data_IF_396769109808
#
_entry.id   IF_396769109808
#
_cell.length_a   1.000
_cell.length_b   1.000
_cell.length_c   1.000
_cell.angle_alpha   90.00
_cell.angle_beta   90.00
_cell.angle_gamma   90.00
#
_symmetry.space_group_name_H-M   'P 1'
#
loop_
_entity.id
_entity.type
_entity.pdbx_description
1 polymer ?
#
# COMPACT_ATOMS: atom_id res chain seq x y z
N UNK A 1 77.89 2.94 -16.40
CA UNK A 1 77.01 4.10 -15.95
C UNK A 1 75.22 3.42 -16.23
N UNK A 2 74.72 3.02 -15.83
CA UNK A 2 73.31 2.46 -15.84
C UNK A 2 72.34 3.14 -15.19
N UNK A 3 71.75 3.91 -16.25
CA UNK A 3 70.31 4.49 -16.23
C UNK A 3 69.21 4.05 -16.13
N UNK A 4 68.56 3.60 -14.67
CA UNK A 4 67.37 3.51 -14.30
C UNK A 4 66.37 3.77 -14.86
N UNK A 5 65.21 4.04 -15.50
CA UNK A 5 63.99 4.41 -15.98
C UNK A 5 62.71 3.66 -14.80
N UNK A 6 62.63 4.57 -14.02
CA UNK A 6 61.13 4.30 -13.18
C UNK A 6 60.22 4.99 -14.31
N UNK A 7 58.98 3.60 -15.05
CA UNK A 7 57.83 4.11 -15.46
C UNK A 7 57.38 4.12 -14.15
N UNK A 8 55.96 4.89 -13.91
CA UNK A 8 54.99 5.48 -12.88
C UNK A 8 53.76 4.70 -14.12
N UNK A 9 53.04 3.69 -13.17
CA UNK A 9 51.86 3.69 -14.28
C UNK A 9 50.82 4.66 -13.29
N UNK A 10 50.44 5.57 -13.37
CA UNK A 10 48.95 6.01 -12.99
C UNK A 10 47.44 5.35 -13.20
N UNK A 11 47.21 4.81 -12.38
CA UNK A 11 45.76 3.86 -12.05
C UNK A 11 45.45 4.88 -11.72
N UNK A 12 43.99 5.13 -12.84
CA UNK A 12 42.82 6.02 -12.78
C UNK A 12 41.78 5.08 -12.27
N UNK A 13 41.08 5.58 -11.34
CA UNK A 13 40.43 5.48 -10.07
C UNK A 13 39.12 5.74 -10.69
N UNK A 14 38.01 5.09 -11.47
CA UNK A 14 37.04 5.14 -12.09
C UNK A 14 36.21 5.57 -10.83
N UNK A 15 35.65 6.57 -10.26
CA UNK A 15 34.62 6.35 -8.98
C UNK A 15 33.47 6.49 -9.65
N UNK A 16 32.89 5.59 -9.81
CA UNK A 16 31.50 5.16 -10.04
C UNK A 16 30.52 5.53 -9.60
N UNK A 17 29.81 6.82 -9.96
CA UNK A 17 28.52 7.54 -9.03
C UNK A 17 27.69 6.54 -9.14
N UNK A 18 27.30 5.78 -7.74
CA UNK A 18 26.26 5.48 -7.64
C UNK A 18 25.14 6.36 -7.40
N UNK A 19 23.86 5.94 -8.48
CA UNK A 19 22.75 6.56 -8.62
C UNK A 19 22.02 5.88 -7.31
N UNK A 20 21.75 6.34 -6.22
CA UNK A 20 20.82 6.02 -4.96
C UNK A 20 19.16 5.73 -5.98
N UNK A 21 19.33 3.80 -5.68
CA UNK A 21 17.45 3.88 -6.59
C UNK A 21 16.63 4.52 -5.83
N UNK A 22 15.53 5.06 -6.87
CA UNK A 22 14.43 5.51 -6.48
C UNK A 22 13.63 5.09 -5.75
N UNK A 23 12.89 5.72 -4.64
CA UNK A 23 12.46 4.72 -3.76
C UNK A 23 10.98 4.35 -4.10
N UNK A 24 10.72 2.97 -3.18
CA UNK A 24 9.26 2.64 -3.71
C UNK A 24 8.00 3.24 -3.48
N UNK A 25 7.33 4.01 -3.71
CA UNK A 25 6.48 4.94 -3.51
C UNK A 25 5.01 4.32 -3.56
N UNK A 26 4.12 4.80 -2.89
CA UNK A 26 2.63 4.84 -2.94
C UNK A 26 1.84 6.23 -2.91
N UNK A 27 1.23 6.50 -3.82
CA UNK A 27 0.59 7.91 -4.25
C UNK A 27 -0.80 7.90 -4.57
N UNK A 28 -1.74 8.89 -4.44
CA UNK A 28 -2.68 8.80 -5.47
C UNK A 28 -3.22 10.04 -5.70
N UNK A 29 -4.01 10.31 -6.93
CA UNK A 29 -4.53 11.23 -7.60
C UNK A 29 -5.56 11.87 -6.89
N UNK A 30 -6.11 10.86 -6.01
CA UNK A 30 -7.71 11.43 -5.55
C UNK A 30 -7.73 12.45 -4.17
N UNK A 31 -6.58 11.96 -3.59
CA UNK A 31 -5.39 13.11 -2.25
C UNK A 31 -4.19 12.81 -2.28
N UNK A 32 -3.93 13.85 -1.55
CA UNK A 32 -2.17 14.04 -1.06
C UNK A 32 -2.03 13.06 0.34
N UNK A 33 -1.21 12.80 0.63
CA UNK A 33 -0.52 11.97 2.11
C UNK A 33 -0.63 13.44 3.00
N UNK A 34 -1.51 12.84 3.88
CA UNK A 34 -1.76 13.63 4.97
C UNK A 34 -3.03 14.41 5.25
N UNK A 35 -4.19 14.34 3.72
CA UNK A 35 -4.87 15.30 3.14
C UNK A 35 -6.25 14.48 3.65
N UNK A 36 -7.53 15.06 3.56
CA UNK A 36 -8.61 14.93 3.61
C UNK A 36 -9.43 14.10 2.96
N UNK A 37 -9.57 12.56 3.00
CA UNK A 37 -10.39 11.75 1.64
C UNK A 37 -11.64 12.16 1.85
N UNK A 38 -12.53 12.52 0.14
CA UNK A 38 -13.67 13.27 0.12
C UNK A 38 -14.42 12.05 0.38
N UNK A 39 -15.76 13.01 0.78
CA UNK A 39 -16.80 12.26 1.39
C UNK A 39 -17.61 11.33 0.33
N UNK A 40 -17.34 10.81 -0.78
CA UNK A 40 -17.82 9.93 -1.71
C UNK A 40 -16.91 8.45 -1.31
N UNK A 41 -15.54 8.89 -0.98
CA UNK A 41 -15.02 7.80 -0.41
C UNK A 41 -14.87 7.31 0.59
N UNK A 42 -16.07 7.52 1.73
CA UNK A 42 -16.72 7.64 2.67
C UNK A 42 -17.77 6.09 2.71
N UNK A 43 -17.60 5.17 3.39
CA UNK A 43 -18.27 3.86 3.63
C UNK A 43 -19.61 4.15 3.60
N UNK A 44 -20.79 3.75 2.60
CA UNK A 44 -21.81 3.81 1.97
C UNK A 44 -23.06 2.51 3.05
N UNK A 45 -22.55 2.04 4.36
CA UNK A 45 -23.55 1.20 4.86
C UNK A 45 -25.00 1.62 5.45
N UNK A 46 -25.68 1.83 4.98
CA UNK A 46 -27.24 2.26 5.45
C UNK A 46 -27.71 1.81 7.12
N UNK A 47 -27.18 1.37 7.74
CA UNK A 47 -27.23 0.54 8.86
C UNK A 47 -26.24 1.53 9.99
N UNK A 48 -25.23 1.95 9.28
CA UNK A 48 -24.79 2.80 10.03
C UNK A 48 -23.97 4.18 9.89
N UNK A 49 -24.79 5.29 10.74
CA UNK A 49 -25.29 6.45 10.52
C UNK A 49 -24.26 7.76 10.26
N UNK A 50 -22.88 6.47 10.30
CA UNK A 50 -21.69 7.40 10.30
C UNK A 50 -20.74 6.69 8.83
N UNK A 51 -21.36 6.38 8.19
CA UNK A 51 -21.08 5.38 6.44
C UNK A 51 -21.93 6.86 5.67
N UNK A 52 -21.27 8.00 5.92
CA UNK A 52 -21.79 9.11 4.46
C UNK A 52 -21.56 9.56 3.47
N UNK A 53 -20.69 8.40 2.83
CA UNK A 53 -20.43 8.14 1.42
C UNK A 53 -21.01 7.32 0.38
N UNK A 54 -20.56 7.22 -0.64
CA UNK A 54 -20.69 6.62 -1.52
C UNK A 54 -19.52 5.27 -1.67
N UNK A 55 -18.95 5.24 -0.51
CA UNK A 55 -18.20 3.71 -1.09
C UNK A 55 -16.93 3.44 -1.81
N UNK A 56 -16.61 4.53 -2.74
CA UNK A 56 -15.73 4.96 -3.83
C UNK A 56 -14.45 5.06 -3.64
N UNK A 57 -13.66 3.63 -3.71
CA UNK A 57 -12.27 3.63 -4.00
C UNK A 57 -11.17 4.64 -4.34
N UNK A 58 -9.99 5.06 -3.48
CA UNK A 58 -8.93 6.21 -4.20
C UNK A 58 -8.75 5.36 -5.57
N UNK A 59 -8.06 6.17 -6.44
CA UNK A 59 -6.91 6.05 -6.91
C UNK A 59 -5.55 5.89 -6.44
N UNK A 60 -5.20 4.55 -6.51
CA UNK A 60 -3.40 4.50 -6.42
C UNK A 60 -2.43 4.03 -7.14
N UNK A 61 -1.31 4.53 -6.84
CA UNK A 61 -0.11 4.34 -8.12
C UNK A 61 0.92 4.20 -7.51
N UNK A 62 1.85 2.84 -7.97
CA UNK A 62 2.68 2.92 -7.10
C UNK A 62 3.64 2.64 -8.53
N UNK A 63 5.09 3.15 -7.37
CA UNK A 63 6.63 2.76 -8.41
C UNK A 63 7.58 2.55 -7.72
N UNK A 64 8.40 1.99 -8.46
CA UNK A 64 9.91 1.80 -8.29
C UNK A 64 9.86 0.51 -7.12
N UNK A 65 9.00 -0.40 -7.25
CA UNK A 65 9.21 -1.76 -5.98
C UNK A 65 10.79 -2.16 -6.06
N UNK A 66 10.84 -2.93 -5.10
CA UNK A 66 12.20 -3.72 -4.99
C UNK A 66 12.48 -4.91 -5.74
N UNK A 67 13.80 -5.22 -5.87
CA UNK A 67 14.14 -5.83 -7.06
C UNK A 67 13.77 -7.74 -6.06
N UNK A 68 13.09 -8.30 -8.04
CA UNK A 68 13.23 -9.51 -7.25
C UNK A 68 10.83 -9.66 -6.27
N UNK A 69 10.42 -8.36 -6.94
CA UNK A 69 9.14 -8.22 -6.45
C UNK A 69 8.27 -9.20 -7.32
N UNK A 70 7.48 -9.95 -6.84
CA UNK A 70 6.59 -10.55 -7.82
C UNK A 70 4.86 -10.23 -8.02
N UNK A 71 4.56 -9.58 -6.65
CA UNK A 71 3.13 -9.26 -6.43
C UNK A 71 3.33 -8.69 -4.85
N UNK A 72 2.22 -7.62 -4.64
CA UNK A 72 2.02 -6.96 -4.00
C UNK A 72 0.71 -7.04 -2.33
N UNK A 73 0.79 -6.45 -1.52
CA UNK A 73 -0.28 -6.53 -0.68
C UNK A 73 -0.56 -5.13 -0.27
N UNK A 74 -1.96 -5.06 -0.08
CA UNK A 74 -2.01 -3.34 0.19
C UNK A 74 -3.10 -3.81 1.24
N UNK A 75 -2.91 -3.04 2.35
CA UNK A 75 -3.60 -3.45 3.45
C UNK A 75 -4.27 -1.59 3.98
N UNK A 76 -5.29 -1.16 3.80
CA UNK A 76 -6.05 0.00 4.74
C UNK A 76 -6.47 -0.67 6.28
N UNK A 77 -5.82 0.19 6.90
CA UNK A 77 -6.21 0.21 8.39
C UNK A 77 -6.25 2.04 9.16
N UNK A 78 -7.39 1.70 9.90
CA UNK A 78 -7.84 2.78 10.61
C UNK A 78 -7.32 2.38 12.45
N UNK A 79 -5.95 3.02 12.71
CA UNK A 79 -5.88 2.22 14.33
C UNK A 79 -6.94 2.92 15.35
N UNK A 80 -7.33 4.33 15.00
CA UNK A 80 -8.21 5.05 15.88
C UNK A 80 -10.03 3.73 16.41
N UNK A 81 -10.04 3.33 15.10
CA UNK A 81 -11.46 2.74 14.80
C UNK A 81 -11.33 2.42 16.14
N UNK A 82 -13.01 2.04 16.86
CA UNK A 82 -13.10 0.97 17.80
C UNK A 82 -12.61 1.45 19.29
N UNK A 83 -12.25 2.76 19.42
CA UNK A 83 -11.81 3.27 20.65
C UNK A 83 -10.20 2.94 20.36
N UNK A 84 -9.38 3.10 19.56
CA UNK A 84 -7.72 2.47 19.56
C UNK A 84 -7.75 1.14 19.43
N UNK A 85 -8.56 0.43 19.40
CA UNK A 85 -8.90 -0.85 18.94
C UNK A 85 -8.05 -1.41 17.16
N UNK A 86 -8.25 -0.50 16.60
CA UNK A 86 -8.45 -0.27 15.39
C UNK A 86 -9.33 -1.19 14.46
N UNK A 87 -9.49 -0.95 13.19
CA UNK A 87 -10.50 -1.42 12.22
C UNK A 87 -9.52 -1.28 11.07
N UNK A 88 -9.98 -2.47 10.10
CA UNK A 88 -9.17 -3.35 8.71
C UNK A 88 -10.42 -2.98 8.21
N UNK A 89 -9.90 -1.80 7.33
CA UNK A 89 -10.72 -1.66 6.14
C UNK A 89 -10.85 -2.44 4.60
N UNK A 90 -9.66 -2.64 4.54
CA UNK A 90 -9.12 -3.34 2.79
C UNK A 90 -8.04 -4.08 3.18
N UNK A 91 -7.63 -5.45 3.15
CA UNK A 91 -6.90 -6.32 2.92
C UNK A 91 -6.80 -7.11 1.59
N UNK A 92 -6.13 -6.77 0.52
CA UNK A 92 -5.51 -7.04 -0.86
C UNK A 92 -4.39 -7.57 -0.99
N UNK A 93 -4.17 -8.59 -1.28
CA UNK A 93 -2.92 -9.29 -1.93
C UNK A 93 -2.82 -10.46 -3.31
N UNK A 94 -1.46 -10.81 -2.84
CA UNK A 94 -1.13 -11.14 -4.88
C UNK A 94 -1.86 -10.69 -5.87
N UNK A 95 -1.84 -8.96 -5.70
CA UNK A 95 -1.87 -8.15 -6.53
C UNK A 95 -0.19 -8.53 -7.76
N UNK A 96 -0.85 -8.63 -9.08
CA UNK A 96 0.28 -9.20 -9.49
C UNK A 96 1.17 -8.11 -9.69
N UNK A 97 3.00 -8.22 -9.91
CA UNK A 97 3.73 -7.27 -9.74
C UNK A 97 3.63 -6.52 -11.27
N UNK A 98 2.99 -6.86 -12.29
CA UNK A 98 2.60 -6.18 -13.53
C UNK A 98 1.14 -4.95 -13.21
N UNK A 99 0.85 -5.07 -12.10
CA UNK A 99 0.00 -4.13 -11.91
C UNK A 99 0.21 -3.05 -11.12
N UNK A 100 0.20 -1.70 -11.43
CA UNK A 100 0.91 -0.69 -11.20
C UNK A 100 0.14 0.63 -10.37
N UNK A 101 -1.61 0.13 -9.72
CA UNK A 101 -2.56 1.25 -9.42
C UNK A 101 -3.65 0.75 -9.95
N UNK A 102 -4.61 0.88 -9.02
CA UNK A 102 -5.83 0.95 -9.15
C UNK A 102 -6.57 2.29 -9.80
N UNK A 103 -7.45 2.35 -10.72
CA UNK A 103 -8.34 3.60 -10.92
C UNK A 103 -9.49 3.85 -9.73
N UNK A 104 -9.78 5.36 -9.62
CA UNK A 104 -10.75 5.57 -8.33
C UNK A 104 -12.24 4.85 -9.01
N UNK A 105 -12.49 4.35 -7.86
CA UNK A 105 -13.94 3.45 -8.28
C UNK A 105 -13.45 1.65 -8.48
N UNK A 106 -12.38 1.17 -8.76
CA UNK A 106 -12.24 0.35 -9.44
C UNK A 106 -12.45 -0.96 -8.54
N UNK A 107 -11.96 -0.58 -6.78
CA UNK A 107 -11.70 -1.87 -6.03
C UNK A 107 -13.10 -1.45 -5.28
N UNK A 108 -13.84 -0.69 -5.18
CA UNK A 108 -15.03 -0.57 -4.48
C UNK A 108 -15.85 -1.70 -4.56
N UNK A 109 -15.88 -2.48 -5.31
CA UNK A 109 -16.27 -3.98 -5.44
C UNK A 109 -15.48 -5.15 -5.30
N UNK A 110 -15.76 -5.98 -5.67
CA UNK A 110 -14.75 -7.84 -6.24
C UNK A 110 -14.01 -7.56 -7.11
N UNK A 111 -12.93 -7.28 -7.28
CA UNK A 111 -12.04 -7.57 -8.26
C UNK A 111 -10.83 -9.01 -8.37
N UNK A 112 -10.88 -9.16 -9.67
CA UNK A 112 -10.30 -10.13 -10.07
C UNK A 112 -8.43 -9.84 -10.29
N UNK A 113 -8.11 -8.63 -10.15
CA UNK A 113 -6.92 -7.92 -9.68
C UNK A 113 -6.02 -8.78 -8.70
N UNK A 114 -6.64 -9.08 -7.58
CA UNK A 114 -6.15 -9.38 -6.90
C UNK A 114 -7.00 -10.90 -5.88
N UNK A 115 -6.30 -11.22 -4.57
CA UNK A 115 -6.91 -11.74 -3.75
C UNK A 115 -7.33 -11.11 -2.53
N UNK A 116 -8.71 -11.44 -2.70
CA UNK A 116 -9.37 -10.58 -1.51
C UNK A 116 -9.41 -11.35 0.00
N UNK A 117 -9.15 -10.15 1.18
CA UNK A 117 -8.80 -10.77 2.61
C UNK A 117 -9.84 -10.29 2.84
N UNK A 118 -10.04 -10.77 4.68
CA UNK A 118 -11.18 -10.32 5.49
C UNK A 118 -10.86 -9.21 6.19
N UNK A 119 -11.69 -7.92 6.14
CA UNK A 119 -11.75 -6.98 6.50
C UNK A 119 -12.36 -7.08 7.56
N UNK A 120 -12.67 -5.82 8.87
CA UNK A 120 -12.95 -6.18 10.21
C UNK A 120 -14.61 -6.03 9.78
N UNK A 121 -15.41 -5.26 8.34
CA UNK A 121 -16.36 -5.59 8.24
C UNK A 121 -16.61 -7.11 7.30
N UNK A 122 -16.01 -7.69 7.14
CA UNK A 122 -15.77 -8.86 6.33
C UNK A 122 -15.72 -8.88 4.79
N UNK A 123 -15.82 -7.63 4.45
CA UNK A 123 -15.55 -7.58 2.91
C UNK A 123 -14.55 -7.87 2.74
N UNK A 124 -14.35 -8.33 1.15
CA UNK A 124 -13.00 -8.69 0.11
C UNK A 124 -12.55 -7.74 -0.33
N UNK A 125 -13.11 -6.40 -0.05
CA UNK A 125 -12.45 -5.47 -0.80
C UNK A 125 -12.75 -4.05 -0.22
N UNK A 126 -12.23 -2.91 -1.04
CA UNK A 126 -12.64 -1.54 -0.35
C UNK A 126 -13.77 -1.35 0.54
N UNK A 127 -13.52 -1.13 1.84
CA UNK A 127 -14.63 0.05 2.04
C UNK A 127 -13.99 0.87 3.12
N UNK A 128 -14.67 1.57 2.87
CA UNK A 128 -14.54 3.34 3.17
C UNK A 128 -14.42 3.93 4.79
N UNK A 129 -14.01 4.59 5.36
CA UNK A 129 -14.33 5.22 6.14
C UNK A 129 -15.91 5.50 7.11
N UNK A 130 -15.70 5.18 8.25
CA UNK A 130 -17.22 5.22 8.64
C UNK A 130 -17.16 6.14 10.34
N UNK A 131 -16.45 7.16 10.40
CA UNK A 131 -15.74 7.89 11.55
C UNK A 131 -17.24 8.93 12.06
N UNK A 132 -17.29 8.96 13.09
CA UNK A 132 -17.86 9.69 14.11
C UNK A 132 -17.93 11.01 13.70
N UNK A 133 -18.50 12.05 13.97
CA UNK A 133 -18.63 13.32 13.87
C UNK A 133 -17.38 13.73 15.04
N UNK A 134 -16.28 14.99 14.63
CA UNK A 134 -15.36 15.67 15.19
C UNK A 134 -14.67 14.88 15.74
N UNK A 135 -14.41 13.56 15.83
CA UNK A 135 -13.18 12.60 15.61
C UNK A 135 -12.42 12.82 14.11
N UNK A 136 -11.22 12.91 14.35
CA UNK A 136 -10.27 12.76 12.87
C UNK A 136 -9.42 11.96 12.95
N UNK A 137 -9.87 10.74 12.22
CA UNK A 137 -9.30 9.26 11.98
C UNK A 137 -8.19 9.33 11.10
N UNK A 138 -6.96 8.38 11.06
CA UNK A 138 -6.19 8.54 9.84
C UNK A 138 -6.42 6.59 8.82
N UNK A 139 -6.69 6.56 7.90
CA UNK A 139 -6.53 5.78 7.32
C UNK A 139 -5.22 5.42 6.85
N UNK A 140 -4.75 4.92 7.27
CA UNK A 140 -2.98 4.16 6.25
C UNK A 140 -3.12 3.27 5.43
N UNK A 141 -2.89 3.29 3.94
CA UNK A 141 -2.91 2.92 2.74
C UNK A 141 -1.12 2.01 2.75
N UNK A 142 -0.87 0.42 3.23
CA UNK A 142 0.45 0.10 3.25
C UNK A 142 0.42 -0.66 2.30
N UNK A 143 1.05 -0.53 0.99
CA UNK A 143 1.25 -1.50 0.14
C UNK A 143 2.70 -1.85 0.06
N UNK A 144 2.84 -3.33 0.36
CA UNK A 144 3.79 -4.35 1.00
C UNK A 144 4.45 -4.81 -0.71
N UNK A 145 5.43 -4.94 -0.67
CA UNK A 145 6.17 -5.74 -2.31
C UNK A 145 6.35 -6.92 -1.59
N UNK A 146 6.48 -8.28 -2.06
CA UNK A 146 6.28 -9.73 -2.05
C UNK A 146 7.45 -10.49 -3.09
N UNK A 147 8.02 -11.50 -2.92
CA UNK A 147 8.59 -12.57 -3.62
C UNK A 147 7.58 -14.06 -3.95
N UNK A 148 6.33 -13.78 -3.18
CA UNK A 148 5.36 -14.38 -3.18
C UNK A 148 4.63 -14.36 -5.14
N UNK A 149 4.21 -15.44 -5.37
CA UNK A 149 3.68 -15.67 -6.25
C UNK A 149 1.84 -15.19 -6.34
N UNK A 150 1.64 -14.17 -7.15
CA UNK A 150 0.30 -13.94 -7.07
C UNK A 150 -1.07 -14.74 -6.33
N UNK A 151 -0.78 -16.32 -6.89
CA UNK A 151 -1.65 -17.03 -6.69
C UNK A 151 -1.41 -17.69 -5.42
N UNK A 152 0.20 -17.79 -4.45
CA UNK A 152 0.75 -18.56 -3.33
C UNK A 152 -0.32 -18.68 -1.94
N UNK A 153 -1.23 -17.68 -1.64
CA UNK A 153 -2.27 -17.17 -0.72
C UNK A 153 -3.60 -17.87 -1.17
N UNK A 154 -4.18 -18.09 0.48
CA UNK A 154 -5.89 -18.86 -0.34
C UNK A 154 -6.81 -17.47 0.17
N UNK A 155 -7.86 -17.32 -0.36
CA UNK A 155 -8.48 -16.19 -0.49
C UNK A 155 -9.53 -16.41 1.49
N UNK A 156 -9.61 -14.97 1.87
CA UNK A 156 -10.06 -14.51 3.26
C UNK A 156 -9.30 -14.24 4.69
N UNK A 157 -8.37 -14.55 4.06
CA UNK A 157 -7.30 -14.20 5.08
C UNK A 157 -6.95 -12.84 6.22
N UNK A 158 -7.08 -12.82 7.18
CA UNK A 158 -7.29 -12.04 7.70
C UNK A 158 -6.17 -10.78 7.82
N UNK A 159 -5.72 -9.59 8.32
CA UNK A 159 -4.43 -9.03 8.37
C UNK A 159 -3.72 -9.46 8.95
N UNK A 160 -3.86 -9.91 10.29
CA UNK A 160 -2.38 -10.79 11.01
C UNK A 160 -2.03 -12.26 10.40
N UNK A 161 -2.90 -13.21 9.77
CA UNK A 161 -2.84 -14.37 9.21
C UNK A 161 -2.19 -14.14 7.76
N UNK A 162 -2.36 -13.07 7.46
CA UNK A 162 -1.79 -12.54 6.10
C UNK A 162 -0.28 -11.72 6.24
N UNK A 163 0.28 -11.21 7.61
CA UNK A 163 1.11 -10.74 8.03
C UNK A 163 2.61 -12.34 8.39
N UNK A 164 1.27 -12.92 9.00
CA UNK A 164 2.47 -14.40 9.11
C UNK A 164 2.93 -15.06 7.63
N UNK A 165 1.80 -15.14 6.95
CA UNK A 165 2.23 -15.34 5.54
C UNK A 165 3.47 -14.47 4.87
N UNK A 166 3.37 -13.05 5.03
CA UNK A 166 4.28 -12.50 4.19
C UNK A 166 5.94 -12.20 5.49
N UNK A 167 5.88 -13.01 6.64
CA UNK A 167 6.84 -12.85 7.59
C UNK A 167 8.00 -13.47 6.37
N UNK A 168 9.48 -13.09 5.94
CA UNK A 168 10.63 -13.92 5.38
C UNK A 168 10.27 -13.03 3.97
N UNK A 169 9.15 -12.97 3.43
CA UNK A 169 9.05 -12.61 2.19
C UNK A 169 8.75 -10.86 1.26
N UNK A 170 8.51 -10.15 2.89
CA UNK A 170 8.58 -8.84 2.37
C UNK A 170 10.15 -8.11 1.61
N UNK A 171 9.52 -8.09 0.57
CA UNK A 171 11.04 -7.23 0.19
C UNK A 171 11.09 -5.31 0.29
N UNK A 172 9.87 -5.00 0.78
CA UNK A 172 9.80 -3.53 1.21
C UNK A 172 8.64 -2.84 0.92
N UNK A 173 7.94 -2.06 1.75
CA UNK A 173 7.11 -1.16 1.84
C UNK A 173 6.87 0.09 1.58
N UNK A 174 5.79 0.51 0.88
CA UNK A 174 5.21 2.03 0.98
C UNK A 174 4.32 2.49 1.36
N UNK A 175 4.09 3.58 2.13
CA UNK A 175 2.62 4.44 2.77
C UNK A 175 2.33 5.33 2.37
N UNK A 176 0.94 5.60 2.72
CA UNK A 176 0.13 6.64 2.18
C UNK A 176 -1.15 7.21 3.40
N UNK A 177 -1.21 8.24 4.18
CA UNK A 177 -2.32 8.30 4.97
C UNK A 177 -3.29 9.54 4.17
N UNK A 178 -4.47 9.10 4.24
CA UNK A 178 -6.00 9.45 4.19
C UNK A 178 -6.29 10.29 5.76
N UNK A 179 -6.99 11.08 5.88
CA UNK A 179 -7.89 11.63 6.92
C UNK A 179 -9.11 11.96 6.34
N UNK A 180 -10.24 11.20 7.63
CA UNK A 180 -11.48 11.27 7.22
C UNK A 180 -12.27 11.70 8.82
N UNK A 181 -13.46 12.49 8.74
CA UNK A 181 -13.74 12.57 10.10
C UNK A 181 -15.55 12.88 9.08
N UNK A 182 -16.43 12.60 9.97
CA UNK A 182 -18.04 12.71 9.26
C UNK A 182 -18.25 14.64 8.99
N UNK A 183 -18.85 14.73 8.29
CA UNK A 183 -19.07 15.82 7.84
C UNK A 183 -20.19 16.54 8.64
#
# INVERSE_FOLDING_TARGET
MLRHVLAATAALLLAGTAYAAEPFTLTSSSFKDGERLATKMAGNNKSNPNCVGENVSPALSWSNPPAGTKSYALIMFDPEGRGGLGVVHWVAYGIPASVTGFAEGEVSGPSDKYVGGKSTPGLAHYFGPCTPPGDWHHYTFTLIATDLDPKALEPGLTRDQLFEKLAGHAKGAAGLIGRFTKP
#
